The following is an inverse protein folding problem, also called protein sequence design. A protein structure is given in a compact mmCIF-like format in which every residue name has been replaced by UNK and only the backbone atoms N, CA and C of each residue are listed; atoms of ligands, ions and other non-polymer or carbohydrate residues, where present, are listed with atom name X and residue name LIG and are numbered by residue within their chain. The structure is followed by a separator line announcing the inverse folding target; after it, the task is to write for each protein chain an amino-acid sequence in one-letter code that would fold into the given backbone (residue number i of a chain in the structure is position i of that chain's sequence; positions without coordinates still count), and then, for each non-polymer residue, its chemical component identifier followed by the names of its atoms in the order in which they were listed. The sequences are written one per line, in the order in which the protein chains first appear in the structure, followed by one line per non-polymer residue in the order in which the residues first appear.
data_IF_304707873470
#
_entry.id   IF_304707873470
#
_cell.length_a   1.000
_cell.length_b   1.000
_cell.length_c   1.000
_cell.angle_alpha   90.00
_cell.angle_beta   90.00
_cell.angle_gamma   90.00
#
_symmetry.space_group_name_H-M   'P 1'
#
loop_
_entity.id
_entity.type
_entity.pdbx_description
1 polymer ?
#
# COMPACT_ATOMS: atom_id res chain seq x y z
N UNK A 1 -24.52 -9.36 -3.44
CA UNK A 1 -23.15 -10.69 -3.59
C UNK A 1 -22.12 -9.71 -3.36
N UNK A 2 -21.22 -9.85 -2.42
CA UNK A 2 -19.87 -9.33 -2.55
C UNK A 2 -19.03 -10.09 -3.37
N UNK A 3 -18.13 -8.82 -4.33
CA UNK A 3 -17.69 -9.23 -5.05
C UNK A 3 -16.09 -9.94 -4.02
N UNK A 4 -15.35 -10.16 -5.03
CA UNK A 4 -14.22 -11.10 -4.01
C UNK A 4 -13.50 -9.91 -4.24
N UNK A 5 -11.80 -10.23 -3.55
CA UNK A 5 -11.05 -9.20 -3.70
C UNK A 5 -10.18 -8.94 -5.15
N UNK A 6 -10.04 -10.63 -5.80
CA UNK A 6 -9.81 -10.78 -7.43
C UNK A 6 -10.62 -9.91 -7.94
N UNK A 7 -11.57 -9.49 -8.08
CA UNK A 7 -12.81 -8.79 -8.55
C UNK A 7 -12.95 -7.52 -8.60
N UNK A 8 -12.30 -7.03 -7.26
CA UNK A 8 -12.44 -5.99 -7.03
C UNK A 8 -10.43 -5.48 -7.19
N UNK A 9 -9.71 -5.93 -7.24
CA UNK A 9 -8.05 -5.99 -7.64
C UNK A 9 -7.85 -5.49 -9.16
N UNK A 10 -8.73 -5.34 -10.00
CA UNK A 10 -8.50 -4.48 -11.44
C UNK A 10 -8.54 -2.84 -11.48
N UNK A 11 -7.76 -2.91 -12.70
CA UNK A 11 -7.52 -1.58 -12.67
C UNK A 11 -8.91 -0.33 -12.68
N UNK A 12 -9.63 -0.99 -13.47
CA UNK A 12 -10.88 -0.50 -13.48
C UNK A 12 -11.73 -0.27 -12.85
N UNK A 13 -11.55 -0.95 -11.87
CA UNK A 13 -12.45 -0.76 -10.15
C UNK A 13 -11.89 0.66 -9.30
N UNK A 14 -11.16 1.02 -9.70
CA UNK A 14 -10.28 2.59 -9.27
C UNK A 14 -10.77 3.78 -10.51
N UNK A 15 -11.44 4.89 -9.82
CA UNK A 15 -11.48 6.24 -10.83
C UNK A 15 -11.00 7.52 -9.50
N UNK A 16 -9.49 7.36 -9.27
CA UNK A 16 -9.31 8.51 -8.76
C UNK A 16 -9.34 9.83 -9.46
N UNK A 17 -9.34 10.63 -8.57
CA UNK A 17 -9.42 12.30 -9.36
C UNK A 17 -8.89 12.95 -8.35
N UNK A 18 -7.78 13.66 -8.90
CA UNK A 18 -7.26 14.92 -7.95
C UNK A 18 -7.49 16.19 -8.37
N UNK A 19 -8.08 17.17 -7.77
CA UNK A 19 -7.66 18.23 -8.27
C UNK A 19 -6.02 18.94 -8.54
N UNK A 20 -5.83 19.45 -9.62
CA UNK A 20 -4.32 19.73 -9.77
C UNK A 20 -3.21 19.03 -10.61
N UNK A 21 -4.10 17.28 -10.65
CA UNK A 21 -3.52 16.25 -10.98
C UNK A 21 -3.73 15.35 -11.99
N UNK A 22 -3.37 14.84 -13.19
CA UNK A 22 -3.94 14.07 -14.25
C UNK A 22 -3.09 12.71 -14.00
N UNK A 23 -3.82 11.67 -13.57
CA UNK A 23 -3.32 10.40 -14.14
C UNK A 23 -2.79 9.82 -15.13
N UNK A 24 -1.77 9.58 -15.22
CA UNK A 24 -1.19 9.17 -16.58
C UNK A 24 -1.41 7.45 -16.54
N UNK A 25 -1.14 6.30 -15.35
CA UNK A 25 -1.34 4.98 -15.49
C UNK A 25 -1.85 4.63 -14.35
N UNK A 26 -2.55 3.50 -14.28
CA UNK A 26 -3.07 3.26 -13.16
C UNK A 26 -2.97 1.27 -13.28
N UNK A 27 -2.58 1.01 -12.12
CA UNK A 27 -2.20 -0.77 -12.27
C UNK A 27 -2.74 -1.09 -10.97
N UNK A 28 -3.22 -2.55 -10.62
CA UNK A 28 -3.93 -2.93 -9.66
C UNK A 28 -3.61 -4.97 -9.71
N UNK A 29 -2.67 -5.39 -8.54
CA UNK A 29 -2.32 -6.51 -8.90
C UNK A 29 -2.53 -6.83 -7.60
N UNK A 30 -3.24 -8.16 -7.61
CA UNK A 30 -3.65 -9.29 -6.30
C UNK A 30 -2.85 -9.80 -6.05
N UNK A 31 -2.29 -9.47 -4.75
CA UNK A 31 -1.00 -10.07 -4.48
C UNK A 31 -1.25 -11.20 -3.19
N UNK A 32 -0.89 -12.91 -3.67
CA UNK A 32 -1.37 -13.58 -2.62
C UNK A 32 -0.05 -14.59 -2.40
N UNK A 33 -0.15 -15.10 -1.28
CA UNK A 33 0.83 -15.84 -0.11
C UNK A 33 1.86 -14.85 -0.04
N UNK A 34 1.61 -13.77 0.51
CA UNK A 34 2.77 -12.86 0.60
C UNK A 34 2.92 -13.17 2.51
N UNK A 35 4.26 -13.10 2.71
CA UNK A 35 5.04 -13.09 3.65
C UNK A 35 6.03 -12.17 3.81
N UNK A 36 5.93 -11.55 5.33
CA UNK A 36 7.22 -10.53 4.96
C UNK A 36 7.55 -10.48 6.60
N UNK A 37 8.80 -9.93 6.94
CA UNK A 37 9.03 -9.46 8.51
C UNK A 37 9.41 -8.15 8.33
N UNK A 38 8.80 -7.18 9.60
CA UNK A 38 9.28 -5.75 9.64
C UNK A 38 10.03 -5.71 11.15
N UNK A 39 11.13 -5.61 10.57
CA UNK A 39 11.89 -5.26 12.21
C UNK A 39 11.47 -4.23 12.75
N UNK A 40 11.87 -4.15 14.08
CA UNK A 40 12.04 -2.88 14.83
C UNK A 40 12.75 -1.68 13.90
N UNK A 41 14.12 -1.91 13.50
CA UNK A 41 14.45 -1.28 12.83
C UNK A 41 14.31 -0.17 11.97
N UNK A 42 12.87 -0.69 11.21
CA UNK A 42 12.11 0.02 9.97
C UNK A 42 10.73 0.14 10.76
N UNK A 43 10.65 0.22 11.94
CA UNK A 43 9.00 0.40 12.76
C UNK A 43 9.27 1.33 13.86
N UNK A 44 9.53 2.55 13.77
CA UNK A 44 10.14 3.49 14.58
C UNK A 44 9.50 3.97 15.75
N UNK A 45 7.84 3.73 15.33
CA UNK A 45 7.06 3.84 16.19
C UNK A 45 6.71 2.71 17.13
N UNK A 46 6.29 1.31 16.35
CA UNK A 46 5.82 0.64 16.95
C UNK A 46 6.72 -0.86 17.34
N UNK A 47 6.09 -2.39 17.72
CA UNK A 47 7.35 -2.99 18.01
C UNK A 47 7.13 -4.07 16.48
N UNK A 48 7.99 -4.68 16.49
CA UNK A 48 8.43 -5.72 15.08
C UNK A 48 7.32 -6.01 14.92
N UNK A 49 6.49 -6.81 13.28
CA UNK A 49 5.43 -7.53 12.80
C UNK A 49 5.80 -8.58 12.32
N UNK A 50 5.29 -9.38 11.86
CA UNK A 50 5.22 -10.39 10.99
C UNK A 50 3.70 -10.75 10.26
N UNK A 51 4.30 -10.80 9.05
CA UNK A 51 3.20 -10.59 8.09
C UNK A 51 3.10 -12.37 7.06
N UNK A 52 2.17 -12.88 7.27
CA UNK A 52 2.16 -14.35 6.93
C UNK A 52 1.38 -14.63 6.34
N UNK A 53 0.93 -15.70 5.00
CA UNK A 53 -0.26 -15.19 4.21
C UNK A 53 -0.64 -14.59 3.77
N UNK A 54 -0.32 -13.59 3.31
CA UNK A 54 -1.31 -12.06 3.46
C UNK A 54 -1.77 -12.12 1.92
N UNK A 55 -3.18 -11.47 1.76
CA UNK A 55 -3.38 -11.38 0.42
C UNK A 55 -3.84 -9.91 0.32
N UNK A 56 -3.92 -9.45 -0.71
CA UNK A 56 -4.18 -7.50 -0.58
C UNK A 56 -3.85 -7.58 -1.98
N UNK A 57 -4.44 -6.10 -2.38
CA UNK A 57 -4.39 -5.61 -3.50
C UNK A 57 -2.87 -4.17 -3.87
N UNK A 58 -1.88 -4.59 -4.52
CA UNK A 58 -1.23 -3.67 -4.86
C UNK A 58 -1.75 -3.01 -5.88
N UNK A 59 -1.57 -1.25 -5.44
CA UNK A 59 -2.39 -0.59 -6.42
C UNK A 59 -0.92 0.45 -6.95
N UNK A 60 -0.92 0.68 -8.13
CA UNK A 60 0.14 1.75 -8.22
C UNK A 60 -0.40 2.60 -9.06
N UNK A 61 -0.52 4.05 -8.38
CA UNK A 61 -0.88 5.36 -9.73
C UNK A 61 0.31 6.18 -9.98
N UNK A 62 0.01 6.10 -11.35
CA UNK A 62 1.13 7.18 -11.86
C UNK A 62 0.66 8.73 -12.15
N UNK A 63 1.11 9.95 -11.59
CA UNK A 63 0.23 10.57 -11.91
C UNK A 63 1.05 11.93 -12.02
N UNK A 64 1.06 12.82 -12.69
CA UNK A 64 1.53 14.60 -12.99
C UNK A 64 1.08 15.82 -12.46
N UNK A 65 1.25 16.92 -12.55
CA UNK A 65 0.83 18.16 -12.10
C UNK A 65 1.55 18.77 -13.44
N UNK A 66 -0.06 19.09 -13.94
CA UNK A 66 0.35 19.68 -15.71
C UNK A 66 0.86 20.88 -15.71
N UNK A 67 1.72 21.07 -16.64
CA UNK A 67 2.97 22.05 -16.94
C UNK A 67 4.27 21.68 -16.13
N UNK A 68 4.04 20.94 -15.04
CA UNK A 68 5.61 20.78 -13.79
C UNK A 68 6.66 19.85 -14.55
N UNK A 69 6.09 18.70 -15.58
CA UNK A 69 7.18 18.18 -16.32
C UNK A 69 7.60 16.73 -15.01
N UNK A 70 7.10 16.83 -14.39
CA UNK A 70 6.98 15.50 -13.29
C UNK A 70 6.02 14.88 -13.43
N UNK A 71 6.47 13.18 -12.71
CA UNK A 71 5.99 11.78 -12.86
C UNK A 71 6.22 11.45 -11.69
N UNK A 72 4.86 11.03 -11.22
CA UNK A 72 4.77 10.82 -9.84
C UNK A 72 4.38 9.99 -9.50
N UNK A 73 4.81 8.76 -8.97
CA UNK A 73 4.56 7.09 -8.56
C UNK A 73 4.08 7.14 -7.15
N UNK A 74 2.68 6.88 -6.70
CA UNK A 74 2.29 6.23 -5.54
C UNK A 74 1.48 4.80 -5.89
N UNK A 75 2.40 4.25 -4.51
CA UNK A 75 2.18 2.52 -4.67
C UNK A 75 1.23 2.55 -2.79
N UNK A 76 0.16 1.74 -3.39
CA UNK A 76 -0.91 1.51 -2.55
C UNK A 76 -1.00 0.15 -2.05
N UNK A 77 -0.84 -0.58 -0.90
CA UNK A 77 -1.21 -2.25 -0.37
C UNK A 77 -2.61 -1.89 0.63
N UNK A 78 -3.60 -2.33 -0.39
CA UNK A 78 -4.53 -2.80 -0.14
C UNK A 78 -5.38 -4.18 0.53
N UNK A 79 -4.90 -4.31 1.98
CA UNK A 79 -5.58 -5.29 2.49
C UNK A 79 -7.32 -5.98 2.27
N UNK A 80 -7.40 -6.98 2.26
CA UNK A 80 -8.86 -7.90 2.20
C UNK A 80 -9.97 -7.21 3.26
N UNK A 81 -10.94 -6.68 2.79
CA UNK A 81 -11.71 -6.42 3.87
C UNK A 81 -12.12 -7.96 4.79
N UNK A 82 -12.08 -9.18 4.25
CA UNK A 82 -12.37 -9.80 4.84
C UNK A 82 -11.62 -10.37 6.28
N UNK A 83 -11.73 -9.58 6.77
CA UNK A 83 -11.68 -10.05 8.48
C UNK A 83 -12.93 -10.87 8.65
N UNK A 84 -12.78 -12.18 8.73
CA UNK A 84 -13.18 -13.15 9.37
C UNK A 84 -13.04 -12.28 11.10
N UNK A 85 -14.15 -12.26 11.70
CA UNK A 85 -14.60 -11.52 13.10
C UNK A 85 -13.28 -12.08 14.54
N UNK A 86 -12.49 -12.87 13.70
CA UNK A 86 -11.67 -13.14 15.15
C UNK A 86 -10.45 -12.55 15.14
N UNK A 87 -10.15 -10.87 15.85
CA UNK A 87 -9.17 -10.49 16.31
C UNK A 87 -8.25 -11.60 16.51
N UNK A 88 -7.40 -11.83 15.82
CA UNK A 88 -5.43 -11.95 15.92
C UNK A 88 -4.93 -13.20 15.29
N UNK A 89 -5.08 -12.92 14.06
CA UNK A 89 -4.44 -13.89 12.70
C UNK A 89 -3.70 -12.35 12.25
N UNK A 90 -2.14 -12.92 12.02
CA UNK A 90 -1.04 -12.53 11.13
C UNK A 90 -1.51 -11.91 10.09
N UNK A 91 -1.77 -10.98 9.29
CA UNK A 91 -2.27 -10.81 7.75
C UNK A 91 -3.64 -11.24 7.63
N UNK A 92 -5.07 -10.50 8.86
CA UNK A 92 -6.22 -10.48 8.80
C UNK A 92 -6.44 -9.41 8.55
N UNK A 93 -7.37 -8.71 6.96
CA UNK A 93 -8.41 -7.92 7.36
C UNK A 93 -7.59 -6.62 7.50
N UNK A 94 -8.13 -5.71 6.15
CA UNK A 94 -8.47 -4.29 6.74
C UNK A 94 -9.12 -4.15 8.33
N UNK A 95 -8.07 -3.08 9.06
CA UNK A 95 -8.68 -2.65 10.16
C UNK A 95 -9.17 -1.01 10.28
N UNK A 96 -9.42 -1.01 8.80
CA UNK A 96 -10.28 0.70 8.71
C UNK A 96 -9.81 1.91 8.80
N UNK A 97 -8.08 1.29 8.54
CA UNK A 97 -7.01 2.62 9.19
C UNK A 97 -6.17 2.53 8.02
N UNK A 98 -5.68 3.65 7.94
CA UNK A 98 -4.19 3.93 6.97
C UNK A 98 -3.19 4.34 7.32
N UNK A 99 -2.10 4.26 6.58
CA UNK A 99 -1.08 4.76 7.08
C UNK A 99 0.17 5.01 5.68
N UNK A 100 0.24 6.57 5.46
CA UNK A 100 0.99 6.30 5.03
C UNK A 100 2.96 6.65 5.67
N UNK A 101 3.50 5.54 4.58
CA UNK A 101 4.89 5.38 4.77
C UNK A 101 6.01 6.11 3.73
N UNK A 102 6.71 7.34 4.48
CA UNK A 102 7.80 8.33 4.05
C UNK A 102 8.69 6.95 3.79
N UNK A 103 10.45 7.79 3.35
CA UNK A 103 11.37 7.59 3.21
C UNK A 103 12.46 7.89 3.99
N UNK A 104 13.72 8.32 3.20
CA UNK A 104 14.27 8.67 4.60
C UNK A 104 15.89 8.81 3.45
N UNK A 105 16.44 10.35 4.32
CA UNK A 105 17.40 10.77 3.57
C UNK A 105 17.13 11.84 1.81
N UNK A 106 17.26 11.58 0.88
CA UNK A 106 16.96 12.54 -0.56
C UNK A 106 15.98 11.28 -0.88
N UNK A 107 15.60 10.01 -0.51
CA UNK A 107 14.51 9.73 -1.19
C UNK A 107 13.53 9.35 -0.21
N UNK A 108 11.84 10.00 -1.09
CA UNK A 108 10.75 10.28 -0.52
C UNK A 108 10.19 9.07 0.27
N UNK A 109 10.38 8.04 -0.75
CA UNK A 109 9.92 6.86 -0.17
C UNK A 109 9.59 5.37 -1.56
N UNK A 110 9.10 4.39 -1.71
CA UNK A 110 9.35 3.25 -2.76
C UNK A 110 10.82 2.72 -2.59
N UNK A 111 11.56 2.64 -1.57
CA UNK A 111 12.29 2.43 -1.25
C UNK A 111 12.53 1.37 -0.14
N UNK A 112 13.48 0.19 -0.08
CA UNK A 112 13.42 -1.28 0.99
C UNK A 112 13.40 -0.67 2.36
N UNK A 113 13.08 0.63 2.80
CA UNK A 113 12.58 1.20 4.58
C UNK A 113 11.24 1.46 4.63
N UNK A 114 11.00 2.03 3.16
CA UNK A 114 9.53 1.81 3.26
C UNK A 114 8.92 0.76 2.89
N UNK A 115 8.97 -0.14 2.31
CA UNK A 115 8.39 -1.35 2.25
C UNK A 115 8.57 -2.61 3.41
N UNK A 116 9.78 -2.17 4.01
CA UNK A 116 9.71 -3.02 5.34
C UNK A 116 8.51 -2.66 6.41
N UNK A 117 8.28 -0.51 6.65
CA UNK A 117 7.50 -0.44 7.09
C UNK A 117 5.90 -0.55 6.58
N UNK A 118 5.64 -0.71 5.53
CA UNK A 118 4.58 -0.96 4.75
C UNK A 118 4.17 -2.68 4.69
N UNK A 119 5.56 -3.25 5.06
CA UNK A 119 5.16 -4.90 5.33
C UNK A 119 4.49 -5.04 6.93
N UNK A 120 4.61 -3.96 7.91
CA UNK A 120 4.46 -3.91 8.86
C UNK A 120 3.09 -3.68 9.42
N UNK A 121 3.02 -2.29 8.39
CA UNK A 121 1.38 -1.83 8.84
C UNK A 121 0.48 -2.69 7.88
N UNK A 122 0.58 -3.65 6.48
CA UNK A 122 -0.16 -4.58 6.48
C UNK A 122 -0.90 -5.69 7.82
N UNK A 123 0.61 -6.32 8.33
CA UNK A 123 0.58 -6.95 9.37
C UNK A 123 -0.64 -6.45 10.83
N UNK A 124 -0.18 -5.25 10.73
CA UNK A 124 -1.57 -4.47 11.84
C UNK A 124 -2.77 -4.34 11.15
N UNK A 125 -3.04 -4.34 10.22
CA UNK A 125 -4.39 -4.55 9.39
C UNK A 125 -4.48 -2.90 8.50
N UNK A 126 -3.70 -2.42 8.41
CA UNK A 126 -3.45 -0.82 7.62
C UNK A 126 -3.42 -0.73 5.99
N UNK A 127 -4.42 -0.51 5.84
CA UNK A 127 -4.01 0.23 4.34
C UNK A 127 -2.69 1.25 4.13
N UNK A 128 -1.71 1.10 3.25
CA UNK A 128 -0.65 1.55 3.87
C UNK A 128 -0.31 2.02 2.22
N UNK A 129 0.44 3.27 2.08
CA UNK A 129 0.71 4.01 0.69
C UNK A 129 2.19 4.70 0.80
N UNK A 130 2.60 4.43 -0.07
CA UNK A 130 4.28 5.09 -0.35
C UNK A 130 4.20 5.88 -1.34
N UNK A 131 5.39 7.07 -1.85
CA UNK A 131 5.56 7.64 -3.08
C UNK A 131 6.85 7.82 -3.11
N UNK A 132 7.60 8.08 -4.97
CA UNK A 132 8.26 8.44 -4.84
C UNK A 132 8.44 10.11 -4.90
N UNK A 133 7.69 10.42 -4.58
CA UNK A 133 7.50 12.28 -4.66
C UNK A 133 7.75 12.90 -6.23
N UNK A 134 7.98 12.02 -7.28
CA UNK A 134 8.57 12.18 -8.52
C UNK A 134 9.88 12.90 -7.91
N UNK A 135 11.05 11.65 -7.43
CA UNK A 135 12.31 11.78 -7.22
C UNK A 135 12.54 10.15 -7.99
N UNK A 136 12.60 10.28 -9.12
CA UNK A 136 12.53 9.32 -10.35
C UNK A 136 12.70 9.38 -11.51
#
# INVERSE_FOLDING_TARGET
MALSLAQNCVPGTFDPSVFGASVLALEANLVTNYSASAPEGVRFTSPAAELRNATFCNVTVTYTHPGQGDRIVVEAWLPSSSSSSSCSAPGGGWNERFLAVGGGGYAAGRIWLSYGAMNGALADGYATVTTDAGLG
#
